data_IF_303799285667
#
_entry.id   IF_303799285667
#
_cell.length_a   1.000
_cell.length_b   1.000
_cell.length_c   1.000
_cell.angle_alpha   90.00
_cell.angle_beta   90.00
_cell.angle_gamma   90.00
#
_symmetry.space_group_name_H-M   'P 1'
#
loop_
_entity.id
_entity.type
_entity.pdbx_description
1 polymer ?
#
# COMPACT_ATOMS: atom_id res chain seq x y z
N UNK A 1 -9.44 13.91 -5.41
CA UNK A 1 -9.50 12.91 -5.17
C UNK A 1 -8.83 11.51 -4.83
N UNK A 2 -8.49 11.30 -3.96
CA UNK A 2 -7.71 9.79 -3.50
C UNK A 2 -8.10 8.63 -4.02
N UNK A 3 -7.45 7.78 -4.57
CA UNK A 3 -7.83 6.10 -4.29
C UNK A 3 -8.06 5.84 -3.33
N UNK A 4 -8.66 4.36 -2.89
CA UNK A 4 -8.63 3.76 -1.89
C UNK A 4 -7.73 3.06 -1.02
N UNK A 5 -7.15 4.17 -0.08
CA UNK A 5 -6.05 3.04 0.52
C UNK A 5 -6.55 3.34 2.08
N UNK A 6 -5.11 2.79 2.68
CA UNK A 6 -5.56 2.13 4.32
C UNK A 6 -3.74 3.14 4.71
N UNK A 7 -3.77 3.89 5.66
CA UNK A 7 -2.51 4.30 6.20
C UNK A 7 -1.62 3.85 7.23
N UNK A 8 -0.78 3.67 7.20
CA UNK A 8 0.64 2.73 7.90
C UNK A 8 1.34 3.66 8.69
N UNK A 9 1.44 3.52 10.24
CA UNK A 9 2.26 4.15 10.84
C UNK A 9 3.10 2.84 11.84
N UNK A 10 3.76 2.67 11.15
CA UNK A 10 4.67 1.21 11.92
C UNK A 10 6.25 1.79 12.70
N UNK A 11 6.78 1.10 13.92
CA UNK A 11 7.86 1.64 14.46
C UNK A 11 8.51 0.53 14.61
N UNK A 12 9.99 0.42 14.68
CA UNK A 12 10.75 -0.30 15.01
C UNK A 12 11.46 0.48 16.62
N UNK A 13 12.79 0.27 16.82
CA UNK A 13 13.63 0.07 18.09
C UNK A 13 13.99 2.02 17.24
N UNK A 14 14.93 1.90 16.24
CA UNK A 14 15.44 2.93 15.46
C UNK A 14 14.75 3.85 14.17
N UNK A 15 13.69 3.20 13.92
CA UNK A 15 12.96 3.95 13.03
C UNK A 15 11.69 3.90 12.59
N UNK A 16 11.04 4.67 12.21
CA UNK A 16 9.62 5.06 11.87
C UNK A 16 9.47 5.12 10.35
N UNK A 17 8.25 4.38 10.23
CA UNK A 17 7.59 4.52 8.49
C UNK A 17 6.22 4.92 9.04
N UNK A 18 5.89 5.65 8.43
CA UNK A 18 4.80 6.33 7.77
C UNK A 18 4.89 6.26 6.54
N UNK A 19 3.89 5.00 5.79
CA UNK A 19 3.20 4.79 4.54
C UNK A 19 2.02 4.80 4.05
N UNK A 20 0.92 4.69 2.81
CA UNK A 20 0.06 4.00 2.39
C UNK A 20 0.06 2.74 1.38
N UNK A 21 -1.11 2.27 2.22
CA UNK A 21 -1.21 1.06 1.18
C UNK A 21 -2.01 1.13 -0.03
N UNK A 22 -2.31 0.65 -1.10
CA UNK A 22 -3.51 0.83 -2.19
C UNK A 22 -4.05 -0.46 -2.46
N UNK A 23 -5.35 -0.54 -3.01
CA UNK A 23 -5.91 -1.68 -3.49
C UNK A 23 -5.72 -1.72 -4.73
N UNK A 24 -5.46 -3.08 -5.75
CA UNK A 24 -5.43 -3.57 -6.94
C UNK A 24 -6.54 -2.76 -8.12
N UNK A 25 -6.25 -2.56 -8.94
CA UNK A 25 -7.56 -2.27 -9.75
C UNK A 25 -8.75 -1.48 -9.77
N UNK A 26 -8.03 -0.29 -8.46
CA UNK A 26 -8.98 0.20 -8.17
C UNK A 26 -9.10 1.85 -9.63
N UNK A 27 -10.28 2.52 -9.92
CA UNK A 27 -10.03 3.06 -11.12
C UNK A 27 -9.31 4.35 -11.20
N UNK A 28 -9.09 4.96 -9.40
CA UNK A 28 -8.44 6.51 -9.60
C UNK A 28 -6.76 5.48 -9.32
N UNK A 29 -6.02 4.54 -9.22
CA UNK A 29 -4.75 4.39 -9.29
C UNK A 29 -3.81 5.12 -9.78
N UNK A 30 -4.61 5.26 -11.37
CA UNK A 30 -3.96 5.56 -12.26
C UNK A 30 -4.08 7.26 -12.74
N UNK A 31 -4.54 8.07 -11.65
CA UNK A 31 -4.95 9.47 -11.50
C UNK A 31 -4.92 9.85 -9.99
N UNK A 32 -3.77 9.17 -9.19
CA UNK A 32 -3.99 9.51 -7.90
C UNK A 32 -2.16 10.40 -7.56
N UNK A 33 -2.33 11.39 -7.26
CA UNK A 33 -0.81 12.06 -7.38
C UNK A 33 -0.40 11.80 -6.24
N UNK A 34 -0.17 10.94 -5.05
CA UNK A 34 0.77 10.44 -4.38
C UNK A 34 1.32 9.24 -4.66
N UNK A 35 0.12 8.61 -5.10
CA UNK A 35 0.87 7.20 -6.37
C UNK A 35 1.74 7.13 -7.08
N UNK A 36 1.26 8.31 -8.15
CA UNK A 36 2.16 8.59 -9.26
C UNK A 36 3.24 9.18 -8.75
N UNK A 37 3.39 10.12 -7.66
CA UNK A 37 4.40 10.68 -6.89
C UNK A 37 6.06 9.33 -6.78
N UNK A 38 5.71 8.23 -6.84
CA UNK A 38 6.28 7.06 -6.23
C UNK A 38 7.34 6.53 -7.56
N UNK A 39 6.65 7.14 -8.55
CA UNK A 39 7.39 6.62 -9.95
C UNK A 39 8.24 7.80 -10.26
N UNK A 40 7.93 8.94 -10.13
CA UNK A 40 8.53 10.42 -9.98
C UNK A 40 10.20 10.15 -8.97
N UNK A 41 9.63 9.52 -8.07
CA UNK A 41 10.96 9.30 -6.95
C UNK A 41 12.14 8.30 -7.43
N UNK A 42 11.77 7.41 -8.66
CA UNK A 42 12.78 5.86 -9.13
C UNK A 42 12.03 5.05 -8.39
N UNK A 43 10.98 4.71 -7.68
CA UNK A 43 10.32 4.09 -6.46
C UNK A 43 9.07 3.12 -7.68
N UNK A 44 9.00 1.81 -7.21
CA UNK A 44 7.78 1.28 -8.25
C UNK A 44 6.37 1.41 -7.54
N UNK A 45 5.26 1.90 -8.07
CA UNK A 45 4.40 2.36 -7.45
C UNK A 45 3.77 0.57 -7.43
N UNK A 46 3.81 -0.24 -7.75
CA UNK A 46 3.54 -2.10 -7.35
C UNK A 46 3.60 -1.80 -6.01
N UNK A 47 4.83 -1.95 -5.57
CA UNK A 47 5.32 -1.88 -4.18
C UNK A 47 4.39 -1.25 -3.07
N UNK A 48 3.78 -0.39 -3.68
CA UNK A 48 2.68 0.21 -2.57
C UNK A 48 0.99 -0.47 -2.45
N UNK A 49 0.80 -1.27 -3.95
CA UNK A 49 -0.48 -2.06 -3.90
C UNK A 49 -0.53 -3.12 -3.41
N UNK A 50 -1.61 -3.39 -2.54
CA UNK A 50 -1.60 -4.91 -1.90
C UNK A 50 -2.19 -6.15 -2.89
N UNK A 51 -1.91 -7.11 -2.36
CA UNK A 51 -2.11 -8.33 -3.35
C UNK A 51 -3.37 -8.92 -2.53
N UNK A 52 -4.39 -9.53 -3.92
CA UNK A 52 -4.83 -10.28 -2.81
C UNK A 52 -4.79 -12.19 -2.03
N UNK A 53 -5.14 -11.97 -1.26
CA UNK A 53 -5.00 -13.36 -0.59
C UNK A 53 -5.74 -14.01 -0.30
N UNK A 54 -6.33 -15.37 0.76
CA UNK A 54 -6.73 -16.29 0.96
C UNK A 54 -7.42 -15.45 2.52
N UNK A 55 -8.53 -16.14 3.04
CA UNK A 55 -8.98 -16.04 4.75
C UNK A 55 -10.04 -16.76 4.92
N UNK A 56 -9.84 -17.27 6.22
CA UNK A 56 -10.80 -18.63 6.69
C UNK A 56 -12.28 -18.33 7.11
N UNK A 57 -12.20 -16.75 6.75
CA UNK A 57 -13.70 -15.91 7.30
C UNK A 57 -14.69 -15.88 5.83
N UNK A 58 -15.71 -16.41 6.19
CA UNK A 58 -16.52 -16.58 5.28
C UNK A 58 -17.46 -15.09 4.37
N UNK A 59 -16.74 -14.94 3.46
CA UNK A 59 -17.60 -13.76 2.61
C UNK A 59 -16.99 -12.80 3.00
N UNK A 60 -15.47 -12.30 3.06
CA UNK A 60 -14.81 -11.66 2.99
C UNK A 60 -13.52 -11.54 2.50
N UNK A 61 -13.35 -10.49 1.78
CA UNK A 61 -12.21 -9.96 0.93
C UNK A 61 -10.33 -9.81 1.50
N UNK A 62 -9.54 -10.65 1.84
CA UNK A 62 -8.61 -10.13 1.94
C UNK A 62 -7.58 -10.30 1.15
N UNK A 63 -6.29 -9.33 1.47
CA UNK A 63 -5.25 -8.66 1.11
C UNK A 63 -3.61 -8.99 1.74
N UNK A 64 -3.29 -8.85 1.06
CA UNK A 64 -1.81 -9.03 1.86
C UNK A 64 -0.50 -8.14 1.44
N UNK A 65 0.06 -7.04 2.21
CA UNK A 65 1.20 -5.82 2.03
C UNK A 65 2.27 -5.90 2.69
N UNK A 66 3.38 -5.85 1.97
CA UNK A 66 4.26 -6.69 2.99
C UNK A 66 4.69 -4.78 3.53
N UNK A 67 5.40 -4.54 4.59
CA UNK A 67 6.37 -3.78 5.17
C UNK A 67 7.73 -4.05 5.22
N UNK A 68 8.80 -3.46 4.53
CA UNK A 68 10.05 -3.93 5.12
C UNK A 68 10.34 -2.62 5.48
N UNK A 69 11.18 -2.71 6.79
CA UNK A 69 11.94 -1.90 7.74
C UNK A 69 13.44 -1.81 7.48
N UNK A 70 14.11 -0.89 7.92
CA UNK A 70 15.43 -0.68 7.68
C UNK A 70 16.03 -1.40 9.15
N UNK A 71 17.13 -2.07 9.17
CA UNK A 71 17.39 -2.89 10.52
C UNK A 71 18.90 -2.60 10.56
#
# INVERSE_FOLDING_TARGET
>A
MRTRHIHFDVTNLDYRLATQMYFPREALNGKDLLLSTLAARHRDPAASICKPTTTSEPGVQAFTFDIVLLT
#
